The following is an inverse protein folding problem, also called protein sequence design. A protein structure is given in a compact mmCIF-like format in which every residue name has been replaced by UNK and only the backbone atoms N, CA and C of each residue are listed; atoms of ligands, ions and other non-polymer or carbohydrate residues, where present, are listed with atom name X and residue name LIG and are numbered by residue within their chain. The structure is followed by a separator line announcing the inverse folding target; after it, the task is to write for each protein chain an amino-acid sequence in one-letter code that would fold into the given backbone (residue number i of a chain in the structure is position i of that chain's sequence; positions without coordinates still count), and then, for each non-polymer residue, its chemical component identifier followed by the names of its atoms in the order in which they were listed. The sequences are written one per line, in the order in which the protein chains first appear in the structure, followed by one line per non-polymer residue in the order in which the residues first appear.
data_IF_490153747765
#
_entry.id   IF_490153747765
#
_cell.length_a   1.000
_cell.length_b   1.000
_cell.length_c   1.000
_cell.angle_alpha   90.00
_cell.angle_beta   90.00
_cell.angle_gamma   90.00
#
_symmetry.space_group_name_H-M   'P 1'
#
loop_
_entity.id
_entity.type
_entity.pdbx_description
1 polymer ?
#
# COMPACT_ATOMS: atom_id res chain seq x y z
N UNK A 1 -23.98 53.14 50.87
CA UNK A 1 -23.62 53.34 49.69
C UNK A 1 -21.91 52.68 49.69
N UNK A 2 -22.07 51.57 49.26
CA UNK A 2 -20.08 50.80 49.44
C UNK A 2 -20.63 49.60 48.30
N UNK A 3 -19.52 49.64 47.00
CA UNK A 3 -19.40 49.38 46.25
C UNK A 3 -19.31 48.07 45.65
N UNK A 4 -19.69 47.00 45.61
CA UNK A 4 -19.56 45.33 44.70
C UNK A 4 -18.83 45.74 43.77
N UNK A 5 -17.40 45.04 43.80
CA UNK A 5 -16.15 45.13 42.81
C UNK A 5 -16.65 44.91 41.48
N UNK A 6 -17.22 45.08 40.60
CA UNK A 6 -16.83 44.28 39.46
C UNK A 6 -15.91 43.37 38.91
N UNK A 7 -16.38 41.84 39.47
CA UNK A 7 -15.77 40.59 39.61
C UNK A 7 -16.56 39.61 38.41
N UNK A 8 -17.92 40.45 37.39
CA UNK A 8 -18.53 39.84 35.98
C UNK A 8 -17.74 40.46 35.06
N UNK A 9 -17.28 41.23 34.91
CA UNK A 9 -16.42 41.92 33.58
C UNK A 9 -15.47 41.57 33.45
N UNK A 10 -14.35 41.19 34.55
CA UNK A 10 -12.69 40.42 34.43
C UNK A 10 -12.79 39.01 34.19
N UNK A 11 -14.12 38.29 34.41
CA UNK A 11 -14.20 36.52 34.37
C UNK A 11 -14.85 37.05 32.84
N UNK A 12 -15.64 37.78 31.94
CA UNK A 12 -15.66 37.71 30.58
C UNK A 12 -14.72 38.23 29.83
N UNK A 13 -13.32 39.18 30.48
CA UNK A 13 -12.68 39.31 29.96
C UNK A 13 -11.55 38.60 29.80
N UNK A 14 -11.07 37.99 30.62
CA UNK A 14 -10.32 36.65 31.01
C UNK A 14 -11.02 35.43 30.25
N UNK A 15 -12.06 35.29 30.08
CA UNK A 15 -12.82 33.94 29.09
C UNK A 15 -12.79 34.57 27.59
N UNK A 16 -13.07 35.70 27.09
CA UNK A 16 -12.82 36.40 25.90
C UNK A 16 -11.32 36.63 25.76
N UNK A 17 -10.11 37.10 26.17
CA UNK A 17 -8.79 36.90 26.26
C UNK A 17 -8.36 35.32 25.95
N UNK A 18 -9.17 33.90 26.94
CA UNK A 18 -8.54 32.76 26.57
C UNK A 18 -9.86 32.39 24.93
N UNK A 19 -10.68 33.23 24.49
CA UNK A 19 -11.45 32.39 23.75
C UNK A 19 -10.60 33.34 22.21
N UNK A 20 -9.66 34.68 22.59
CA UNK A 20 -9.07 35.02 21.20
C UNK A 20 -7.54 34.40 21.45
N UNK A 21 -7.19 33.55 22.63
CA UNK A 21 -6.17 33.33 22.50
C UNK A 21 -6.01 31.38 22.10
N UNK A 22 -6.89 31.66 20.95
CA UNK A 22 -6.43 30.21 19.71
C UNK A 22 -4.92 30.33 19.33
N UNK A 23 -4.24 30.31 20.15
CA UNK A 23 -2.93 30.50 19.95
C UNK A 23 -2.33 30.27 18.64
N UNK A 24 -1.42 31.57 18.29
CA UNK A 24 -0.36 31.50 16.93
C UNK A 24 -0.21 30.70 16.21
N UNK A 25 0.14 29.50 17.39
CA UNK A 25 0.83 28.03 17.42
C UNK A 25 -0.11 27.19 16.92
N UNK A 26 -1.56 26.87 17.43
CA UNK A 26 -2.38 26.31 16.68
C UNK A 26 -3.04 26.67 15.48
N UNK A 27 -2.95 27.96 14.91
CA UNK A 27 -3.31 28.43 13.42
C UNK A 27 -2.17 28.41 12.87
N UNK A 28 -1.02 28.35 12.99
CA UNK A 28 0.19 28.14 12.22
C UNK A 28 0.28 26.24 12.14
N UNK A 29 0.18 25.52 13.05
CA UNK A 29 -0.01 24.28 13.09
C UNK A 29 -1.16 23.38 12.29
N UNK A 30 -2.39 24.37 12.58
CA UNK A 30 -3.44 23.71 11.14
C UNK A 30 -3.20 23.79 9.91
N UNK A 31 -2.44 25.27 9.49
CA UNK A 31 -2.27 26.02 8.02
C UNK A 31 -1.00 25.11 7.68
N UNK A 32 -0.12 24.50 8.07
CA UNK A 32 1.05 23.76 7.92
C UNK A 32 0.54 22.79 7.77
N UNK A 33 -0.25 22.04 8.34
CA UNK A 33 -1.06 20.52 8.04
C UNK A 33 -1.73 20.45 6.72
N UNK A 34 -2.55 21.65 6.42
CA UNK A 34 -3.15 21.64 5.41
C UNK A 34 -2.35 21.70 4.38
N UNK A 35 -1.49 22.62 4.12
CA UNK A 35 -0.06 22.78 3.54
C UNK A 35 0.33 21.29 2.90
N UNK A 36 0.75 20.19 4.00
CA UNK A 36 1.61 19.05 4.07
C UNK A 36 0.36 17.75 3.74
N UNK A 37 -0.73 18.05 3.84
CA UNK A 37 -2.43 17.52 3.07
C UNK A 37 -2.45 18.05 1.79
N UNK A 38 -2.18 19.11 1.45
CA UNK A 38 -1.69 18.84 -0.29
C UNK A 38 -1.02 18.89 -1.34
N UNK A 39 0.50 18.15 -0.32
CA UNK A 39 0.94 17.79 -1.37
C UNK A 39 0.99 16.85 -1.53
N UNK A 40 1.72 16.75 -2.98
CA UNK A 40 1.60 15.12 -4.11
C UNK A 40 1.76 14.45 -3.30
N UNK A 41 2.90 14.25 -2.60
CA UNK A 41 3.22 13.14 -1.37
C UNK A 41 2.59 12.45 -0.81
N UNK A 42 1.49 13.52 0.27
CA UNK A 42 0.79 12.93 0.78
C UNK A 42 -0.56 12.09 0.17
N UNK A 43 -0.79 12.49 -0.70
CA UNK A 43 -1.62 11.93 -1.60
C UNK A 43 -1.25 10.30 -1.58
N UNK A 44 -0.01 10.37 -2.26
CA UNK A 44 0.81 9.28 -2.75
C UNK A 44 0.73 8.31 -1.60
N UNK A 45 1.45 8.79 -0.67
CA UNK A 45 1.49 8.14 0.88
C UNK A 45 0.30 7.31 1.17
N UNK A 46 -1.05 8.22 0.83
CA UNK A 46 -2.04 7.21 1.23
C UNK A 46 -2.58 6.27 0.44
N UNK A 47 -2.21 6.25 -1.16
CA UNK A 47 -2.43 5.63 -2.18
C UNK A 47 -1.38 4.55 -1.87
N UNK A 48 -0.05 4.51 -1.33
CA UNK A 48 0.23 3.76 -1.04
C UNK A 48 0.17 2.76 -0.21
N UNK A 49 -0.27 3.37 0.97
CA UNK A 49 -0.88 2.79 2.44
C UNK A 49 -2.22 1.59 1.86
N UNK A 50 -2.76 2.11 0.89
CA UNK A 50 -4.14 1.28 0.41
C UNK A 50 -3.17 0.54 -0.29
N UNK A 51 -2.69 0.56 -1.70
CA UNK A 51 -2.01 -0.82 -2.06
C UNK A 51 -1.36 -1.69 -1.44
N UNK A 52 -0.69 -1.24 -0.45
CA UNK A 52 -0.03 -2.25 0.82
C UNK A 52 -1.14 -3.13 1.73
N UNK A 53 -2.20 -2.51 1.97
CA UNK A 53 -3.26 -3.33 2.56
C UNK A 53 -3.70 -4.76 1.49
N UNK A 54 -3.78 -4.09 -0.27
CA UNK A 54 -4.13 -4.88 -1.07
C UNK A 54 -3.18 -5.70 -1.01
N UNK A 55 -2.04 -5.77 -1.35
CA UNK A 55 -0.57 -6.26 -1.33
C UNK A 55 -0.64 -7.62 -0.45
N UNK A 56 -0.86 -7.11 0.78
CA UNK A 56 -0.92 -7.81 2.06
C UNK A 56 -1.98 -9.02 1.70
N UNK A 57 -3.21 -8.57 1.29
CA UNK A 57 -4.01 -9.82 0.95
C UNK A 57 -3.69 -10.62 -0.26
N UNK A 58 -3.49 -9.99 -1.53
CA UNK A 58 -2.62 -11.00 -2.08
C UNK A 58 -1.84 -11.86 -1.63
N UNK A 59 -1.02 -11.51 -1.17
CA UNK A 59 0.42 -12.64 -0.89
C UNK A 59 -0.26 -13.48 0.12
N UNK A 60 -0.89 -13.06 1.54
CA UNK A 60 -1.75 -14.06 2.61
C UNK A 60 -2.43 -15.27 1.77
N UNK A 61 -3.29 -14.41 0.88
CA UNK A 61 -4.28 -15.52 0.06
C UNK A 61 -3.55 -16.95 -0.58
N UNK A 62 -2.76 -16.05 -1.64
CA UNK A 62 -1.51 -16.90 -2.28
C UNK A 62 -0.26 -17.79 -1.38
N UNK A 63 -0.21 -17.42 -0.53
CA UNK A 63 1.04 -18.36 0.65
C UNK A 63 0.08 -19.07 1.09
N UNK A 64 -1.50 -19.21 1.42
CA UNK A 64 -2.48 -20.00 2.19
C UNK A 64 -2.68 -21.19 0.88
N UNK A 65 -3.25 -20.64 -0.23
CA UNK A 65 -3.28 -21.87 -1.27
C UNK A 65 -1.95 -22.55 -1.50
N UNK A 66 -1.09 -21.67 -1.99
CA UNK A 66 0.02 -22.96 -2.35
C UNK A 66 0.40 -23.66 -0.68
N UNK A 67 0.14 -23.38 0.47
CA UNK A 67 0.63 -23.78 1.55
C UNK A 67 -0.59 -24.94 1.81
N UNK A 68 -1.74 -24.76 1.36
CA UNK A 68 -3.08 -26.29 1.21
C UNK A 68 -2.36 -26.80 -0.26
N UNK A 69 -2.38 -26.34 -1.32
CA UNK A 69 -1.68 -27.68 -2.24
C UNK A 69 -0.74 -27.92 -1.89
N UNK A 70 0.43 -27.80 -1.42
CA UNK A 70 1.40 -28.54 -1.02
C UNK A 70 1.26 -29.82 -0.12
N UNK A 71 -0.07 -29.59 0.96
CA UNK A 71 -0.12 -30.68 2.11
C UNK A 71 -0.45 -31.91 1.44
N UNK A 72 -0.86 -31.82 0.01
CA UNK A 72 -1.38 -32.65 -0.92
C UNK A 72 -0.04 -33.35 -2.25
N UNK A 73 0.03 -31.75 -2.82
CA UNK A 73 1.04 -32.32 -3.53
C UNK A 73 2.71 -32.86 -3.78
N UNK A 74 3.05 -32.18 -2.93
CA UNK A 74 4.37 -33.07 -2.05
C UNK A 74 4.30 -34.18 -1.19
N UNK A 75 3.44 -34.89 -1.35
CA UNK A 75 3.52 -36.27 -0.49
C UNK A 75 2.95 -37.57 -1.00
N UNK A 76 3.10 -38.36 -0.43
CA UNK A 76 3.02 -39.48 -0.77
C UNK A 76 1.31 -40.06 -0.37
N UNK A 77 0.36 -39.11 0.17
CA UNK A 77 -0.98 -39.82 0.27
C UNK A 77 -1.10 -39.98 -0.91
N UNK A 78 -2.17 -41.06 -1.17
CA UNK A 78 -3.03 -41.54 -2.18
C UNK A 78 -4.38 -40.68 -1.88
N UNK A 79 -5.08 -39.91 -3.02
CA UNK A 79 -5.93 -39.31 -3.39
C UNK A 79 -7.20 -40.28 -2.49
N UNK A 80 -7.39 -41.15 -2.27
CA UNK A 80 -8.44 -41.68 -1.24
C UNK A 80 -8.29 -41.44 -0.19
N UNK A 81 -7.34 -41.20 0.67
CA UNK A 81 -7.08 -40.42 2.08
C UNK A 81 -7.39 -38.98 2.41
N UNK A 82 -7.68 -38.23 1.15
CA UNK A 82 -8.06 -36.20 1.01
C UNK A 82 -9.43 -36.70 1.32
N UNK A 83 -9.69 -36.14 2.29
CA UNK A 83 -11.22 -35.63 2.86
C UNK A 83 -11.55 -34.44 2.13
N UNK A 84 -13.09 -34.35 1.93
CA UNK A 84 -13.96 -33.42 1.52
C UNK A 84 -13.54 -32.24 1.48
N UNK A 85 -13.45 -31.68 3.16
CA UNK A 85 -12.69 -30.83 4.02
C UNK A 85 -11.68 -29.89 3.31
N UNK A 86 -10.59 -30.53 2.67
CA UNK A 86 -9.50 -30.47 1.44
C UNK A 86 -10.08 -29.95 0.30
N UNK A 87 -10.97 -30.47 -0.20
CA UNK A 87 -11.50 -29.86 -1.24
C UNK A 87 -11.97 -28.53 -1.26
N UNK A 88 -12.94 -28.57 -0.42
CA UNK A 88 -14.05 -27.59 0.00
C UNK A 88 -13.47 -26.66 0.35
N UNK A 89 -11.90 -26.31 0.74
CA UNK A 89 -10.81 -25.62 1.67
C UNK A 89 -10.12 -24.86 0.34
N UNK A 90 -9.82 -25.77 -0.23
CA UNK A 90 -8.98 -25.78 -1.79
C UNK A 90 -9.75 -24.80 -2.73
N UNK A 91 -10.99 -24.69 -2.79
CA UNK A 91 -11.97 -24.22 -3.65
C UNK A 91 -11.99 -22.60 -3.06
N UNK A 92 -12.41 -22.65 -1.47
CA UNK A 92 -12.31 -21.19 -0.95
C UNK A 92 -11.51 -20.05 -1.04
N UNK A 93 -9.80 -21.11 -0.97
CA UNK A 93 -8.50 -20.39 -1.22
C UNK A 93 -8.07 -20.27 -2.47
N UNK A 94 -8.57 -21.22 -3.05
CA UNK A 94 -8.76 -20.46 -4.81
C UNK A 94 -9.34 -19.37 -5.31
N UNK A 95 -10.22 -19.46 -4.12
CA UNK A 95 -11.53 -18.09 -4.91
C UNK A 95 -11.09 -16.56 -4.25
N UNK A 96 -10.46 -17.21 -3.33
CA UNK A 96 -9.86 -15.75 -2.43
C UNK A 96 -8.42 -15.02 -3.21
N UNK A 97 -7.76 -16.12 -3.67
CA UNK A 97 -6.68 -15.68 -4.72
C UNK A 97 -6.83 -15.28 -5.86
N UNK A 98 -7.58 -15.61 -6.00
CA UNK A 98 -8.02 -15.09 -7.33
C UNK A 98 -9.31 -13.28 -7.85
N UNK A 99 -9.64 -13.58 -6.74
CA UNK A 99 -10.05 -12.56 -6.33
C UNK A 99 -9.07 -11.03 -5.57
N UNK A 100 -8.16 -11.63 -4.91
CA UNK A 100 -7.53 -10.42 -4.31
C UNK A 100 -6.35 -10.13 -5.52
N UNK A 101 -6.06 -11.05 -6.71
CA UNK A 101 -5.10 -10.30 -7.86
C UNK A 101 -5.99 -9.20 -8.44
N UNK A 102 -7.41 -9.96 -8.82
CA UNK A 102 -7.93 -8.56 -9.37
C UNK A 102 -7.81 -7.34 -8.65
N UNK A 103 -8.45 -7.17 -7.61
CA UNK A 103 -8.37 -6.06 -6.20
C UNK A 103 -6.63 -5.55 -6.18
N UNK A 104 -5.41 -6.15 -6.10
CA UNK A 104 -4.20 -5.61 -6.48
C UNK A 104 -4.13 -5.20 -8.08
N UNK A 105 -4.37 -5.84 -8.99
CA UNK A 105 -4.22 -4.79 -9.97
C UNK A 105 -4.97 -3.46 -10.30
N UNK A 106 -6.63 -3.75 -9.89
CA UNK A 106 -7.12 -2.22 -9.75
C UNK A 106 -6.41 -1.22 -8.87
N UNK A 107 -5.83 -1.60 -7.68
CA UNK A 107 -5.72 -0.98 -6.28
C UNK A 107 -4.08 0.09 -7.57
N UNK A 108 -3.67 -0.84 -8.22
CA UNK A 108 -2.54 -0.55 -8.84
C UNK A 108 -2.50 0.27 -10.21
N UNK A 109 -3.90 0.32 -10.38
CA UNK A 109 -4.14 1.15 -12.00
C UNK A 109 -4.62 2.69 -11.15
N UNK A 110 -5.49 2.29 -9.86
CA UNK A 110 -5.52 4.00 -9.04
C UNK A 110 -4.86 4.78 -8.87
N UNK A 111 -3.85 3.97 -8.49
CA UNK A 111 -2.35 4.69 -7.91
C UNK A 111 -1.59 4.83 -8.84
N UNK A 112 -1.57 4.22 -9.99
CA UNK A 112 -0.78 5.15 -11.35
C UNK A 112 -1.73 6.32 -11.99
N UNK A 113 -2.86 5.95 -11.99
CA UNK A 113 -3.73 7.37 -12.73
C UNK A 113 -3.64 8.38 -11.87
N UNK A 114 -3.84 8.62 -10.44
CA UNK A 114 -3.64 9.40 -9.60
C UNK A 114 -2.09 10.15 -9.72
N UNK A 115 -0.84 9.10 -9.56
CA UNK A 115 0.20 9.45 -10.14
C UNK A 115 0.86 10.19 -11.03
N UNK A 116 0.13 9.46 -12.62
CA UNK A 116 0.25 9.58 -13.70
C UNK A 116 -1.20 10.05 -14.37
N UNK A 117 -1.70 10.96 -14.15
CA UNK A 117 -2.72 11.42 -15.19
C UNK A 117 -2.61 11.30 -16.43
N UNK A 118 -3.68 11.23 -16.86
CA UNK A 118 -3.89 11.19 -18.86
C UNK A 118 -3.39 12.64 -18.91
N UNK A 119 -2.84 13.29 -19.79
CA UNK A 119 -2.97 14.48 -20.47
C UNK A 119 -3.76 14.67 -21.79
N UNK A 120 -4.29 13.73 -22.20
CA UNK A 120 -5.15 13.09 -23.67
C UNK A 120 -5.83 13.04 -23.30
N UNK A 121 -7.26 13.01 -24.67
CA UNK A 121 -8.68 12.65 -24.06
C UNK A 121 -8.46 10.83 -24.19
N UNK A 122 -7.97 10.33 -24.40
CA UNK A 122 -7.69 8.48 -24.65
C UNK A 122 -7.65 8.15 -23.18
N UNK A 123 -7.37 9.28 -22.01
CA UNK A 123 -7.62 8.41 -20.71
C UNK A 123 -6.11 8.00 -20.28
N UNK A 124 -5.43 7.62 -21.09
CA UNK A 124 -3.63 6.60 -20.64
C UNK A 124 -2.44 7.57 -20.58
N UNK A 125 -2.35 7.96 -19.57
CA UNK A 125 -0.83 8.28 -19.38
C UNK A 125 0.51 7.50 -19.97
N UNK A 126 1.87 8.30 -20.58
CA UNK A 126 2.66 8.19 -21.10
C UNK A 126 3.17 6.68 -20.13
N UNK A 127 3.27 6.85 -19.04
CA UNK A 127 3.52 5.49 -18.13
C UNK A 127 2.48 4.11 -18.30
N UNK A 128 1.36 4.38 -18.44
CA UNK A 128 0.80 3.68 -18.83
C UNK A 128 1.05 3.08 -20.41
N UNK A 129 0.21 4.08 -20.96
CA UNK A 129 0.97 3.41 -22.06
C UNK A 129 1.88 2.45 -22.65
N UNK A 130 3.08 2.87 -22.34
CA UNK A 130 4.44 2.49 -22.36
C UNK A 130 5.08 1.51 -21.55
N UNK A 131 5.71 1.94 -20.45
CA UNK A 131 6.16 0.70 -19.35
C UNK A 131 5.50 -0.22 -18.55
N UNK A 132 4.07 1.12 -18.37
CA UNK A 132 3.23 -0.02 -17.96
C UNK A 132 2.56 -1.49 -18.62
N UNK A 133 2.05 -1.16 -19.45
CA UNK A 133 1.59 -1.94 -21.11
C UNK A 133 2.73 -3.08 -21.06
N UNK A 134 4.20 -2.59 -21.95
CA UNK A 134 4.85 -3.38 -21.85
C UNK A 134 5.14 -4.30 -21.23
N UNK A 135 5.78 -3.67 -19.60
CA UNK A 135 5.81 -4.78 -18.30
C UNK A 135 4.72 -5.87 -18.20
N UNK A 136 3.55 -5.43 -18.62
CA UNK A 136 2.25 -5.83 -18.53
C UNK A 136 2.25 -7.18 -19.91
N UNK A 137 2.78 -6.93 -20.95
CA UNK A 137 2.52 -7.89 -21.95
C UNK A 137 3.74 -8.67 -21.59
N UNK A 138 4.95 -8.48 -20.99
CA UNK A 138 5.54 -9.68 -20.08
C UNK A 138 6.01 -10.45 -19.68
N UNK A 139 4.67 -9.49 -18.24
CA UNK A 139 4.14 -10.67 -17.42
C UNK A 139 3.43 -11.65 -17.90
N UNK A 140 2.33 -11.27 -18.89
CA UNK A 140 0.92 -11.75 -18.74
C UNK A 140 0.24 -11.60 -20.34
N UNK A 141 1.21 -11.40 -21.40
CA UNK A 141 0.91 -11.79 -22.88
C UNK A 141 1.47 -13.34 -23.60
N UNK A 142 0.35 -14.24 -22.71
CA UNK A 142 0.46 -15.07 -22.61
C UNK A 142 -1.17 -16.08 -22.59
N UNK A 143 -1.94 -16.98 -23.34
CA UNK A 143 -2.89 -17.90 -23.11
C UNK A 143 -3.31 -17.91 -21.64
N UNK A 144 -2.07 -18.78 -20.99
CA UNK A 144 -2.31 -19.05 -20.00
C UNK A 144 -3.14 -17.72 -18.90
N UNK A 145 -1.83 -17.02 -19.25
CA UNK A 145 -2.67 -15.51 -18.12
C UNK A 145 -3.84 -14.68 -18.82
N UNK A 146 -4.27 -14.90 -19.55
CA UNK A 146 -5.58 -14.45 -20.12
C UNK A 146 -6.79 -15.86 -19.30
N UNK A 147 -6.85 -17.42 -19.51
CA UNK A 147 -7.04 -17.77 -19.21
C UNK A 147 -7.44 -17.66 -17.42
N UNK A 148 -6.20 -17.24 -16.63
CA UNK A 148 -6.21 -16.52 -15.29
C UNK A 148 -7.13 -15.84 -14.95
N UNK A 149 -7.27 -14.52 -15.85
CA UNK A 149 -7.75 -13.36 -15.68
C UNK A 149 -9.17 -13.83 -15.91
N UNK A 150 -9.57 -14.58 -16.91
CA UNK A 150 -11.03 -14.87 -17.09
C UNK A 150 -11.60 -16.25 -16.46
N UNK A 151 -10.90 -17.04 -15.74
CA UNK A 151 -10.79 -17.88 -14.61
C UNK A 151 -11.80 -17.61 -13.42
N UNK A 152 -11.32 -16.39 -13.02
CA UNK A 152 -11.76 -15.29 -11.97
C UNK A 152 -13.37 -14.94 -12.07
N UNK A 153 -13.86 -14.00 -13.97
CA UNK A 153 -15.07 -14.09 -14.60
C UNK A 153 -15.61 -15.30 -14.33
N UNK A 154 -14.94 -16.38 -14.49
CA UNK A 154 -15.78 -17.80 -14.25
C UNK A 154 -16.27 -17.72 -13.67
N UNK A 155 -15.57 -17.37 -12.00
CA UNK A 155 -15.54 -17.54 -10.38
C UNK A 155 -16.71 -16.79 -10.21
N UNK A 156 -16.86 -15.74 -10.64
CA UNK A 156 -18.03 -14.71 -10.57
C UNK A 156 -18.90 -14.61 -10.63
N UNK A 157 -19.28 -15.28 -11.96
CA UNK A 157 -20.81 -15.32 -13.16
C UNK A 157 -21.03 -16.63 -13.17
N UNK A 158 -20.22 -17.68 -13.16
CA UNK A 158 -21.20 -18.94 -13.57
C UNK A 158 -20.71 -20.07 -12.77
N UNK A 159 -19.21 -20.36 -11.99
CA UNK A 159 -18.81 -21.78 -11.10
C UNK A 159 -18.13 -21.17 -10.45
N UNK A 160 -17.58 -21.73 -9.02
CA UNK A 160 -16.06 -21.83 -8.72
C UNK A 160 -15.50 -23.39 -9.04
N UNK A 161 -14.39 -22.92 -9.98
CA UNK A 161 -13.75 -24.32 -10.25
C UNK A 161 -13.26 -25.53 -9.12
N UNK A 162 -14.13 -26.57 -9.15
CA UNK A 162 -13.61 -27.33 -8.29
C UNK A 162 -12.71 -28.15 -9.02
N UNK A 163 -11.21 -28.32 -8.82
CA UNK A 163 -10.10 -28.96 -9.48
C UNK A 163 -10.14 -30.91 -8.60
N UNK A 164 -10.32 -31.47 -9.48
CA UNK A 164 -10.05 -33.07 -9.44
C UNK A 164 -8.54 -33.39 -8.88
N UNK A 165 -8.79 -34.26 -8.07
CA UNK A 165 -7.68 -34.79 -7.30
C UNK A 165 -7.47 -35.88 -8.18
N UNK A 166 -5.88 -36.55 -7.87
CA UNK A 166 -5.69 -37.42 -8.86
C UNK A 166 -4.23 -37.69 -7.94
N UNK A 167 -3.94 -39.26 -8.28
CA UNK A 167 -2.46 -39.75 -7.52
C UNK A 167 -2.22 -40.81 -8.96
N UNK A 168 -1.10 -40.52 -9.57
CA UNK A 168 -0.60 -41.47 -10.53
C UNK A 168 0.43 -42.40 -9.83
N UNK A 169 0.46 -43.53 -9.70
CA UNK A 169 1.86 -44.45 -9.15
C UNK A 169 2.62 -44.95 -11.01
N UNK A 170 3.63 -44.60 -10.21
CA UNK A 170 4.53 -44.96 -11.19
C UNK A 170 5.80 -46.05 -11.06
N UNK A 171 6.86 -46.71 -10.63
CA UNK A 171 7.56 -47.16 -10.87
C UNK A 171 9.21 -47.21 -10.94
N UNK A 172 9.66 -46.50 -9.94
CA UNK A 172 11.25 -46.38 -10.74
C UNK A 172 11.89 -47.41 -11.01
N UNK A 173 13.76 -47.15 -11.20
CA UNK A 173 14.08 -48.40 -11.64
C UNK A 173 14.58 -49.02 -10.73
N UNK A 174 14.50 -48.64 -9.58
CA UNK A 174 14.42 -49.40 -8.09
C UNK A 174 13.28 -49.58 -7.31
N UNK A 175 12.31 -50.02 -8.31
CA UNK A 175 10.90 -51.16 -7.49
C UNK A 175 10.72 -50.36 -6.51
N UNK A 176 10.90 -49.07 -6.31
CA UNK A 176 10.17 -47.95 -5.38
C UNK A 176 8.86 -47.65 -6.24
N UNK A 177 7.70 -47.22 -5.37
CA UNK A 177 7.20 -46.68 -5.77
C UNK A 177 6.69 -45.37 -5.65
N UNK A 178 6.43 -44.96 -7.14
CA UNK A 178 6.63 -43.12 -6.87
C UNK A 178 4.90 -42.86 -7.38
N UNK A 179 4.30 -41.86 -5.91
CA UNK A 179 3.08 -41.40 -6.04
C UNK A 179 3.40 -40.04 -6.38
N UNK A 180 2.37 -39.85 -7.73
CA UNK A 180 2.92 -38.37 -8.23
C UNK A 180 1.24 -37.51 -8.38
N UNK A 181 0.92 -36.78 -7.23
CA UNK A 181 -0.13 -36.20 -6.90
C UNK A 181 -0.72 -34.86 -7.87
N UNK A 182 -1.78 -34.74 -8.79
CA UNK A 182 -2.00 -33.42 -9.04
C UNK A 182 -3.22 -33.08 -8.87
N UNK A 183 -3.56 -31.68 -9.29
CA UNK A 183 -4.57 -30.89 -9.25
C UNK A 183 -5.33 -30.65 -11.01
N UNK A 184 -6.45 -31.45 -11.08
CA UNK A 184 -7.16 -31.62 -12.43
C UNK A 184 -8.13 -30.48 -12.42
N UNK A 185 -8.29 -29.57 -13.82
CA UNK A 185 -9.27 -29.36 -14.53
C UNK A 185 -9.79 -30.04 -15.66
N UNK A 186 -10.76 -29.98 -15.34
CA UNK A 186 -11.73 -30.54 -16.54
C UNK A 186 -12.04 -29.60 -17.55
N UNK A 187 -11.18 -29.56 -18.59
CA UNK A 187 -11.57 -28.68 -20.29
C UNK A 187 -12.90 -28.43 -20.59
N UNK A 188 -13.57 -29.41 -20.42
CA UNK A 188 -14.60 -29.66 -21.68
C UNK A 188 -15.96 -29.21 -20.77
N UNK A 189 -15.30 -29.42 -19.36
CA UNK A 189 -16.63 -28.81 -18.54
C UNK A 189 -16.20 -27.18 -18.50
N UNK A 190 -15.21 -26.47 -18.29
CA UNK A 190 -14.58 -25.21 -18.62
C UNK A 190 -15.44 -24.64 -19.93
N UNK A 191 -15.15 -25.31 -21.04
CA UNK A 191 -15.77 -24.91 -22.06
C UNK A 191 -16.91 -24.65 -22.80
N UNK A 192 -17.84 -25.37 -21.51
CA UNK A 192 -19.57 -24.48 -21.50
C UNK A 192 -19.99 -23.17 -21.22
N UNK A 193 -18.58 -22.39 -20.31
CA UNK A 193 -18.58 -20.91 -20.49
C UNK A 193 -18.38 -20.24 -21.43
N UNK A 194 -19.47 -19.15 -22.23
CA UNK A 194 -19.23 -18.77 -23.21
C UNK A 194 -18.27 -17.41 -23.11
N UNK A 195 -17.76 -17.23 -21.70
CA UNK A 195 -17.01 -15.83 -21.23
C UNK A 195 -15.72 -15.72 -21.51
N UNK A 196 -15.05 -17.01 -21.84
CA UNK A 196 -13.33 -16.83 -22.12
C UNK A 196 -12.96 -16.09 -22.94
N UNK A 197 -13.40 -15.64 -24.11
CA UNK A 197 -12.90 -14.83 -25.22
C UNK A 197 -12.16 -15.99 -26.30
N UNK A 198 -11.28 -15.14 -27.24
CA UNK A 198 -10.52 -16.15 -28.17
C UNK A 198 -9.39 -16.64 -27.63
N UNK A 199 -8.62 -15.77 -26.92
CA UNK A 199 -7.20 -16.15 -26.41
C UNK A 199 -7.24 -17.33 -24.90
N UNK A 200 -7.78 -17.04 -24.22
CA UNK A 200 -8.42 -17.62 -22.97
C UNK A 200 -8.63 -18.99 -23.21
N UNK A 201 -9.10 -19.38 -24.51
CA UNK A 201 -10.43 -20.37 -25.40
C UNK A 201 -9.38 -21.28 -25.86
N UNK A 202 -8.58 -20.57 -26.86
CA UNK A 202 -7.64 -21.17 -27.69
C UNK A 202 -6.49 -22.09 -26.52
N UNK A 203 -5.89 -20.94 -25.56
CA UNK A 203 -5.25 -21.34 -24.07
C UNK A 203 -5.76 -23.06 -23.84
N UNK A 204 -7.28 -22.94 -23.23
CA UNK A 204 -7.86 -24.21 -23.15
C UNK A 204 -8.35 -25.48 -24.03
N UNK A 205 -8.59 -25.48 -25.07
CA UNK A 205 -8.45 -25.71 -26.88
C UNK A 205 -7.10 -26.55 -26.77
N UNK A 206 -6.16 -25.70 -26.29
CA UNK A 206 -4.64 -26.82 -26.56
C UNK A 206 -4.20 -27.36 -25.34
N UNK A 207 -5.28 -27.62 -24.23
CA UNK A 207 -5.23 -28.43 -23.20
C UNK A 207 -5.66 -29.42 -23.57
N UNK A 208 -5.46 -30.73 -22.99
CA UNK A 208 -5.76 -32.30 -22.60
C UNK A 208 -7.03 -31.85 -21.74
N UNK A 209 -7.98 -33.20 -21.85
CA UNK A 209 -9.29 -32.93 -21.28
C UNK A 209 -9.28 -32.54 -19.95
N UNK A 210 -8.09 -33.45 -19.04
CA UNK A 210 -8.02 -33.66 -17.74
C UNK A 210 -6.49 -32.70 -17.80
N UNK A 211 -6.34 -31.62 -17.38
CA UNK A 211 -5.12 -30.86 -17.73
C UNK A 211 -4.73 -30.65 -16.15
N UNK A 212 -3.34 -30.39 -16.07
CA UNK A 212 -2.63 -30.07 -14.60
C UNK A 212 -2.80 -28.75 -14.34
N UNK A 213 -3.25 -28.31 -13.27
CA UNK A 213 -3.60 -27.08 -12.84
C UNK A 213 -2.93 -25.86 -11.46
N UNK A 214 -1.87 -27.07 -10.62
CA UNK A 214 -0.74 -26.54 -10.10
C UNK A 214 0.17 -25.53 -10.45
N UNK A 215 0.65 -26.49 -11.64
CA UNK A 215 1.88 -25.49 -12.35
C UNK A 215 1.05 -24.01 -13.12
N UNK A 216 0.41 -23.87 -13.52
CA UNK A 216 -0.35 -23.25 -14.28
C UNK A 216 -0.52 -21.67 -13.08
N UNK A 217 -0.97 -22.31 -11.25
CA UNK A 217 -1.55 -21.46 -10.69
C UNK A 217 0.00 -20.88 -10.07
N UNK A 218 0.71 -21.79 -10.32
CA UNK A 218 2.38 -21.46 -9.99
C UNK A 218 2.78 -20.11 -10.70
N UNK A 219 2.74 -20.40 -11.96
CA UNK A 219 3.49 -19.50 -12.77
C UNK A 219 2.48 -18.20 -12.69
N UNK A 220 1.59 -18.38 -12.57
CA UNK A 220 0.92 -17.19 -12.73
C UNK A 220 1.22 -15.92 -11.50
N UNK A 221 0.83 -17.03 -9.81
CA UNK A 221 1.58 -16.57 -8.67
C UNK A 221 3.04 -15.54 -8.91
N UNK A 222 3.95 -16.74 -9.71
CA UNK A 222 5.10 -15.66 -9.78
C UNK A 222 5.13 -14.74 -10.81
N UNK A 223 4.99 -14.29 -11.73
CA UNK A 223 4.17 -13.50 -12.73
C UNK A 223 3.55 -12.18 -11.68
N UNK A 224 2.88 -12.63 -11.23
CA UNK A 224 1.72 -11.34 -10.52
C UNK A 224 3.05 -11.48 -9.47
N UNK A 225 3.47 -11.66 -8.52
CA UNK A 225 5.00 -11.62 -7.72
C UNK A 225 5.89 -10.46 -8.24
N UNK A 226 6.41 -10.66 -9.57
CA UNK A 226 7.15 -10.05 -10.12
C UNK A 226 6.96 -8.75 -10.61
N UNK A 227 5.68 -9.21 -11.62
CA UNK A 227 5.10 -7.54 -11.84
C UNK A 227 4.76 -6.69 -11.01
N UNK A 228 4.02 -6.96 -9.63
CA UNK A 228 4.23 -6.12 -8.33
C UNK A 228 5.50 -5.52 -7.84
N UNK A 229 6.32 -6.33 -7.73
CA UNK A 229 7.58 -5.60 -6.85
C UNK A 229 8.13 -4.88 -8.12
N UNK A 230 8.24 -5.03 -9.73
CA UNK A 230 8.67 -3.99 -10.64
C UNK A 230 7.68 -2.92 -10.39
N UNK A 231 6.68 -2.79 -9.99
CA UNK A 231 5.39 -1.59 -9.83
C UNK A 231 5.78 -1.07 -9.04
N UNK A 232 6.30 -1.63 -7.91
CA UNK A 232 6.15 -0.92 -6.90
C UNK A 232 7.97 0.04 -6.40
N UNK A 233 9.25 -0.65 -7.79
CA UNK A 233 9.71 -0.43 -7.59
C UNK A 233 9.80 1.19 -8.79
N UNK A 234 9.08 1.59 -9.39
CA UNK A 234 8.87 2.33 -10.69
C UNK A 234 8.48 3.57 -9.53
N UNK A 235 6.85 3.09 -8.94
CA UNK A 235 7.02 4.10 -7.50
C UNK A 235 7.78 5.07 -7.06
N UNK A 236 8.53 4.02 -6.33
CA UNK A 236 9.66 4.62 -5.85
C UNK A 236 10.39 5.46 -5.82
N UNK A 237 10.65 5.16 -7.18
CA UNK A 237 12.15 5.49 -7.94
C UNK A 237 11.74 7.00 -8.61
N UNK A 238 10.07 6.75 -9.40
CA UNK A 238 9.89 8.56 -10.36
C UNK A 238 8.95 9.40 -9.08
N UNK A 239 8.96 8.70 -7.48
CA UNK A 239 8.38 9.70 -6.63
C UNK A 239 9.05 9.85 -5.77
N UNK A 240 10.45 9.82 -5.81
CA UNK A 240 11.29 9.95 -4.85
C UNK A 240 11.32 11.59 -4.64
N UNK A 241 11.36 12.63 -5.06
CA UNK A 241 11.49 13.82 -4.37
C UNK A 241 9.98 14.21 -4.22
N UNK A 242 8.94 13.69 -4.40
CA UNK A 242 7.73 14.05 -3.62
C UNK A 242 7.11 13.73 -2.55
N UNK A 243 8.09 12.02 -1.92
CA UNK A 243 8.05 11.51 -0.81
C UNK A 243 9.08 12.08 -0.49
N UNK A 244 10.52 12.69 -0.26
CA UNK A 244 11.31 13.53 0.31
C UNK A 244 10.81 14.83 0.51
N UNK A 245 10.09 15.40 0.01
CA UNK A 245 9.28 16.85 0.48
C UNK A 245 8.27 16.53 1.18
N UNK A 246 7.26 15.68 1.01
CA UNK A 246 6.19 15.14 2.10
C UNK A 246 7.63 14.97 3.57
N UNK A 247 8.55 14.22 3.47
CA UNK A 247 9.30 13.93 4.53
C UNK A 247 10.04 14.82 5.09
N UNK A 248 10.63 15.77 4.05
CA UNK A 248 11.17 16.81 4.54
C UNK A 248 10.11 17.77 5.70
N UNK A 249 9.39 18.43 5.09
CA UNK A 249 8.11 19.43 5.39
C UNK A 249 7.80 18.83 7.04
N UNK A 250 7.12 17.61 6.55
CA UNK A 250 6.48 16.59 7.67
C UNK A 250 7.37 16.71 9.00
N UNK A 251 8.32 16.49 8.61
CA UNK A 251 9.65 16.30 9.86
C UNK A 251 10.07 17.85 10.93
N UNK A 252 9.87 18.75 9.77
CA UNK A 252 10.24 19.68 10.32
C UNK A 252 9.06 20.87 10.87
N UNK A 253 8.14 20.05 10.63
CA UNK A 253 6.53 20.71 11.43
C UNK A 253 6.38 19.75 12.71
N UNK A 254 7.48 18.45 12.98
CA UNK A 254 6.74 17.77 14.28
C UNK A 254 7.83 18.55 15.01
N UNK A 255 9.21 18.63 14.23
CA UNK A 255 10.14 19.20 15.43
C UNK A 255 10.09 20.59 15.65
N UNK A 256 9.68 21.39 15.06
CA UNK A 256 8.89 22.52 15.18
C UNK A 256 8.08 22.72 16.48
N UNK A 257 6.52 21.89 16.47
CA UNK A 257 5.98 21.54 17.30
C UNK A 257 6.54 21.15 18.51
N UNK A 258 7.39 20.32 18.63
CA UNK A 258 8.04 19.50 19.71
C UNK A 258 8.81 20.81 20.80
N UNK A 259 9.46 21.41 20.06
CA UNK A 259 10.24 22.94 20.36
C UNK A 259 9.05 23.91 21.25
N UNK A 260 7.79 24.07 20.50
CA UNK A 260 6.78 25.08 21.37
C UNK A 260 6.04 24.39 22.23
N UNK A 261 5.85 23.00 22.42
CA UNK A 261 5.22 22.15 23.21
C UNK A 261 6.10 21.47 24.23
N UNK A 262 6.60 22.13 24.88
CA UNK A 262 7.77 21.42 25.44
C UNK A 262 7.28 21.14 27.16
N UNK A 263 6.67 19.70 27.22
CA UNK A 263 6.19 19.77 28.31
C UNK A 263 7.20 18.91 29.55
N UNK A 264 7.08 19.09 30.96
CA UNK A 264 8.30 18.41 31.84
C UNK A 264 7.55 16.63 31.81
N UNK A 265 8.57 16.04 32.56
CA UNK A 265 8.62 14.85 32.11
C UNK A 265 7.54 13.84 32.98
N UNK A 266 6.88 14.68 34.66
CA UNK A 266 6.54 14.78 35.33
C UNK A 266 4.65 14.71 34.76
N UNK A 267 4.75 15.68 33.99
CA UNK A 267 3.37 16.14 33.43
C UNK A 267 2.59 14.80 32.41
N UNK A 268 3.98 14.84 31.71
CA UNK A 268 3.52 13.62 30.63
C UNK A 268 3.30 12.29 31.51
N UNK A 269 3.68 11.91 32.50
CA UNK A 269 3.59 10.47 33.01
C UNK A 269 2.47 10.76 34.33
N UNK A 270 1.70 11.62 34.09
CA UNK A 270 0.91 12.19 35.28
C UNK A 270 1.51 11.91 36.97
N UNK A 271 2.66 12.52 37.21
CA UNK A 271 3.27 12.62 38.37
C UNK A 271 3.41 13.68 38.79
N UNK A 272 3.38 14.74 40.12
CA UNK A 272 4.13 15.58 40.62
C UNK A 272 5.27 15.91 40.40
N UNK A 273 5.60 17.68 40.24
CA UNK A 273 6.53 18.00 40.05
C UNK A 273 7.56 17.85 41.26
N UNK A 274 8.95 17.48 40.67
CA UNK A 274 10.18 17.16 41.73
C UNK A 274 10.01 17.88 42.40
N UNK A 275 10.73 17.38 44.36
CA UNK A 275 10.74 18.65 45.05
C UNK A 275 12.00 19.77 44.66
N UNK A 276 12.11 21.04 44.51
CA UNK A 276 13.28 21.94 44.35
C UNK A 276 13.02 21.98 43.26
N UNK A 277 11.66 21.59 41.98
CA UNK A 277 11.63 22.03 40.42
C UNK A 277 11.92 23.27 40.13
N UNK A 278 12.58 23.70 39.76
CA UNK A 278 12.77 25.08 38.54
C UNK A 278 12.23 24.85 37.14
N UNK A 279 11.31 25.12 37.68
CA UNK A 279 10.63 25.15 36.17
C UNK A 279 10.88 25.86 34.74
N UNK A 280 10.72 27.09 34.84
CA UNK A 280 11.65 28.47 34.13
C UNK A 280 12.97 27.38 33.52
N UNK A 281 14.08 27.20 34.40
CA UNK A 281 15.33 26.75 34.14
C UNK A 281 14.94 25.15 33.70
N UNK A 282 14.61 24.69 33.39
CA UNK A 282 14.47 22.90 33.35
C UNK A 282 13.53 23.17 31.76
N UNK A 283 12.25 24.08 31.37
CA UNK A 283 11.84 24.18 30.42
C UNK A 283 12.72 24.87 29.51
N UNK A 284 13.60 25.39 29.71
CA UNK A 284 14.67 26.39 29.07
C UNK A 284 15.32 25.39 28.29
N UNK A 285 15.70 24.74 29.05
CA UNK A 285 16.67 23.77 29.15
C UNK A 285 16.65 22.38 27.82
N UNK A 286 15.47 22.01 28.14
CA UNK A 286 14.66 21.37 27.13
C UNK A 286 14.27 21.64 25.91
N UNK A 287 13.55 23.05 25.60
CA UNK A 287 13.61 23.54 24.61
C UNK A 287 14.81 23.76 23.92
N UNK A 288 16.02 24.58 24.40
CA UNK A 288 17.02 24.80 23.82
C UNK A 288 17.69 23.19 23.01
N UNK A 289 17.74 22.03 23.79
CA UNK A 289 17.66 20.48 23.19
C UNK A 289 16.59 20.58 21.88
N UNK A 290 15.78 20.37 22.13
CA UNK A 290 14.85 20.40 20.88
C UNK A 290 15.15 21.37 19.69
N UNK A 291 15.85 22.36 20.15
CA UNK A 291 16.13 23.80 19.24
C UNK A 291 17.31 23.25 18.38
N UNK A 292 18.39 22.38 19.52
CA UNK A 292 19.35 21.89 18.82
C UNK A 292 19.00 21.03 17.42
N UNK A 293 17.81 20.09 18.27
CA UNK A 293 17.70 18.70 17.09
C UNK A 293 17.25 19.12 16.25
N UNK A 294 16.12 20.38 15.97
CA UNK A 294 15.76 21.22 15.16
C UNK A 294 16.93 21.10 13.95
N UNK A 295 17.79 22.17 14.48
CA UNK A 295 18.83 22.98 13.36
C UNK A 295 19.61 21.71 13.09
N UNK A 296 20.35 20.78 13.86
CA UNK A 296 20.98 19.74 13.41
C UNK A 296 20.02 18.54 12.25
N UNK A 297 18.73 18.74 12.24
CA UNK A 297 18.01 18.32 11.11
C UNK A 297 17.94 18.97 9.87
N UNK A 298 18.49 20.28 9.76
CA UNK A 298 18.33 21.72 8.96
C UNK A 298 16.79 21.50 8.07
N UNK A 299 16.36 22.94 7.71
CA UNK A 299 15.06 22.92 7.28
C UNK A 299 15.42 23.40 5.91
N UNK A 300 15.12 21.82 5.12
CA UNK A 300 15.34 21.53 3.89
C UNK A 300 14.40 22.06 3.20
N UNK A 301 13.15 22.57 3.51
CA UNK A 301 11.95 22.96 2.39
C UNK A 301 11.61 24.24 1.97
N UNK A 302 12.26 25.25 2.42
CA UNK A 302 12.09 26.91 1.84
C UNK A 302 12.30 26.97 0.29
N UNK A 303 11.77 27.06 -0.71
CA UNK A 303 12.24 26.84 -2.00
C UNK A 303 13.13 26.68 -2.83
N UNK A 304 14.23 26.53 -1.88
CA UNK A 304 15.60 25.95 -2.87
C UNK A 304 16.06 27.09 -3.89
N UNK A 305 17.14 26.91 -4.38
CA UNK A 305 18.13 27.78 -5.15
C UNK A 305 17.32 27.99 -6.67
N UNK A 306 16.49 28.69 -7.33
CA UNK A 306 15.61 28.45 -8.75
C UNK A 306 17.05 28.83 -9.08
N UNK A 307 17.35 28.66 -10.73
CA UNK A 307 17.88 29.29 -11.62
C UNK A 307 17.57 30.04 -12.43
N UNK A 308 17.29 31.36 -12.86
CA UNK A 308 16.36 32.35 -13.73
C UNK A 308 16.96 32.48 -15.47
N UNK A 309 16.26 32.46 -15.87
CA UNK A 309 16.95 32.36 -17.74
C UNK A 309 17.97 33.13 -17.86
N UNK A 310 18.52 33.69 -17.02
CA UNK A 310 19.85 34.35 -17.41
C UNK A 310 21.19 33.29 -16.25
N UNK A 311 21.07 32.70 -15.81
CA UNK A 311 21.67 31.62 -15.04
C UNK A 311 22.10 32.11 -13.58
N UNK A 312 21.27 33.49 -12.73
CA UNK A 312 21.35 33.46 -11.72
C UNK A 312 19.99 32.78 -10.31
N UNK A 313 21.25 31.99 -9.17
CA UNK A 313 20.57 31.87 -8.76
C UNK A 313 19.13 32.85 -7.63
N UNK A 314 18.31 32.59 -7.73
CA UNK A 314 17.20 33.19 -7.17
C UNK A 314 16.40 32.07 -5.98
N UNK A 315 15.62 32.36 -4.52
CA UNK A 315 15.51 31.52 -3.81
C UNK A 315 13.89 31.30 -4.90
N UNK A 316 13.44 30.20 -5.00
CA UNK A 316 12.69 29.41 -5.37
C UNK A 316 11.53 29.97 -4.73
N UNK A 317 10.30 29.72 -5.68
CA UNK A 317 9.28 30.51 -5.00
C UNK A 317 8.51 28.91 -4.29
N UNK A 318 8.40 28.65 -3.29
CA UNK A 318 7.64 27.77 -2.57
C UNK A 318 6.56 28.06 -1.43
N UNK A 319 5.49 27.85 -1.37
CA UNK A 319 4.42 28.06 -0.54
C UNK A 319 4.62 27.96 1.23
N UNK A 320 6.16 26.63 0.80
CA UNK A 320 6.27 26.36 2.20
C UNK A 320 7.40 27.66 3.01
N UNK A 321 6.75 28.28 3.79
CA UNK A 321 7.90 29.55 4.53
C UNK A 321 7.97 29.40 5.34
N UNK A 322 9.72 29.93 6.18
CA UNK A 322 10.25 29.07 7.34
C UNK A 322 9.12 29.66 7.91
N UNK A 323 9.15 28.58 9.43
CA UNK A 323 8.33 28.28 10.41
C UNK A 323 8.40 29.61 11.72
N UNK A 324 8.16 30.08 12.33
CA UNK A 324 8.05 30.64 13.32
C UNK A 324 9.37 30.68 14.16
N UNK A 325 10.00 31.12 15.03
CA UNK A 325 10.87 30.98 15.94
C UNK A 325 10.65 31.07 17.70
#
# INVERSE_FOLDING_TARGET
MSDCPDTVGRVVEDAEQAQESYTPIAVEMAWRKAHIDDLPGSRLKDDLEALNRCSYTFGENAKQLATHMASFLGTGQHVHKVSEEYVLELVRLLHNYLMSVTTLIEAQRVVMRHRWPAEKKDGKSEFERNDYTNQLGIAFDSGEAAFMVKLRNYSTHYAIPVPGISTTMSWGASRQVELVNALKLDRDLLLRFDGWGAVAKGFLEEQESKFDFAPIIERYMKSAREFFAWFWDQINRRSSEAKAELHCKATELFLWYSEQDVRPEWMTSGGEPPPGWNGRRELRRKRAQKRIERYAYGSRGHGGIAVDSRGVAMPGEDSWTPLPR
#
